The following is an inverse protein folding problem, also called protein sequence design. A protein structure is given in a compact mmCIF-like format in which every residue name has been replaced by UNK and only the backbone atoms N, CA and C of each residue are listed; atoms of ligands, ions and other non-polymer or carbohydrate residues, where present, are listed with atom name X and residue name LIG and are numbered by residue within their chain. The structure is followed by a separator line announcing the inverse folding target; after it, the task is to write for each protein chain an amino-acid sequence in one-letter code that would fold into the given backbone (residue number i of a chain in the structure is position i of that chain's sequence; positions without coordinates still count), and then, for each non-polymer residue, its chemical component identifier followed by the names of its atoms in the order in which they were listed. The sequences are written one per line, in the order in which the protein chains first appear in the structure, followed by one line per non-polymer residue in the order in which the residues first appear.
data_IF_852687919769
#
_entry.id   IF_852687919769
#
_cell.length_a   1.000
_cell.length_b   1.000
_cell.length_c   1.000
_cell.angle_alpha   90.00
_cell.angle_beta   90.00
_cell.angle_gamma   90.00
#
_symmetry.space_group_name_H-M   'P 1'
#
loop_
_entity.id
_entity.type
_entity.pdbx_description
1 polymer ?
#
# COMPACT_ATOMS: atom_id res chain seq x y z
N UNK A 1 7.79 -0.56 -21.35
CA UNK A 1 7.32 -1.58 -22.05
C UNK A 1 6.10 -1.84 -22.17
N UNK A 2 4.90 -1.53 -21.01
CA UNK A 2 3.44 -1.72 -21.55
C UNK A 2 2.98 -1.21 -22.37
N UNK A 3 3.70 0.63 -22.67
CA UNK A 3 3.17 1.25 -23.46
C UNK A 3 3.53 0.76 -25.07
N UNK A 4 4.74 0.19 -25.52
CA UNK A 4 4.85 -0.01 -26.53
C UNK A 4 3.87 -1.59 -27.14
N UNK A 5 3.13 -2.40 -26.04
CA UNK A 5 2.25 -3.40 -25.99
C UNK A 5 0.72 -2.81 -26.38
N UNK A 6 1.20 -1.29 -26.64
CA UNK A 6 -0.35 -0.84 -26.68
C UNK A 6 -1.43 -0.83 -25.27
N UNK A 7 -0.84 -0.48 -24.37
CA UNK A 7 -1.28 -0.26 -23.33
C UNK A 7 -1.59 1.20 -23.03
N UNK A 8 -2.97 1.63 -22.60
CA UNK A 8 -3.07 3.06 -22.42
C UNK A 8 -3.64 3.67 -20.97
N UNK A 9 -3.45 2.42 -20.40
CA UNK A 9 -3.55 2.26 -18.60
C UNK A 9 -2.50 1.51 -17.72
N UNK A 10 -2.27 1.98 -16.68
CA UNK A 10 -1.52 1.45 -15.57
C UNK A 10 -1.76 1.02 -14.36
N UNK A 11 -1.78 0.30 -13.81
CA UNK A 11 -2.36 -0.09 -12.84
C UNK A 11 -1.33 -0.39 -11.06
N UNK A 12 -0.94 0.48 -10.73
CA UNK A 12 0.27 0.67 -9.96
C UNK A 12 0.09 -0.41 -8.10
N UNK A 13 -0.36 -1.31 -8.15
CA UNK A 13 -1.23 -1.88 -6.59
C UNK A 13 -0.28 -2.02 -5.74
N UNK A 14 1.00 -2.84 -6.24
CA UNK A 14 1.91 -2.62 -5.28
C UNK A 14 2.80 -1.52 -4.97
N UNK A 15 3.00 -0.80 -5.45
CA UNK A 15 3.61 0.77 -5.28
C UNK A 15 2.65 1.61 -4.63
N UNK A 16 1.47 1.28 -5.06
CA UNK A 16 0.50 2.24 -3.99
C UNK A 16 0.64 1.34 -2.82
N UNK A 17 0.34 0.32 -1.99
CA UNK A 17 0.87 -0.26 -1.05
C UNK A 17 1.66 -0.24 -0.57
N UNK A 18 2.90 0.10 -1.23
CA UNK A 18 4.40 0.94 -0.30
C UNK A 18 3.85 2.27 0.24
N UNK A 19 3.74 3.16 -1.10
CA UNK A 19 3.25 4.52 -0.69
C UNK A 19 2.08 5.18 1.12
N UNK A 20 2.00 3.73 0.90
CA UNK A 20 0.94 4.09 1.80
C UNK A 20 1.50 3.03 3.02
N UNK A 21 2.72 2.37 2.90
CA UNK A 21 3.24 2.60 4.47
C UNK A 21 3.95 1.30 4.55
N UNK A 22 3.19 -0.09 3.03
CA UNK A 22 3.69 -1.29 3.54
C UNK A 22 5.13 -1.55 3.37
N UNK A 23 6.01 -2.08 4.41
CA UNK A 23 7.03 -2.72 4.40
C UNK A 23 7.49 -4.14 4.26
N UNK A 24 6.95 -4.71 3.43
CA UNK A 24 7.25 -6.00 2.50
C UNK A 24 7.28 -7.10 3.56
N UNK A 25 6.81 -7.03 4.59
CA UNK A 25 6.98 -8.39 5.29
C UNK A 25 6.47 -9.95 5.04
N UNK A 26 5.45 -10.17 4.04
CA UNK A 26 5.05 -11.13 3.33
C UNK A 26 4.37 -11.64 4.09
N UNK A 27 3.53 -11.39 5.37
CA UNK A 27 2.43 -12.06 6.22
C UNK A 27 1.25 -11.71 6.07
N UNK A 28 0.69 -11.30 4.98
CA UNK A 28 -0.82 -10.07 4.76
C UNK A 28 -1.63 -11.48 5.27
N UNK A 29 -1.51 -12.58 4.82
CA UNK A 29 -2.39 -13.83 4.98
C UNK A 29 -2.55 -14.48 6.44
N UNK A 30 -1.34 -13.27 7.43
CA UNK A 30 -2.32 -13.96 8.81
C UNK A 30 -2.67 -12.67 9.47
N UNK A 31 -3.42 -12.13 8.82
CA UNK A 31 -4.07 -11.05 9.68
C UNK A 31 -3.33 -10.53 10.37
N UNK A 32 -2.18 -9.77 10.70
CA UNK A 32 -1.01 -9.44 11.75
C UNK A 32 0.26 -8.49 10.83
N UNK A 33 -0.67 -7.92 9.84
CA UNK A 33 0.25 -6.42 9.09
C UNK A 33 0.77 -5.77 9.74
N UNK A 34 2.44 -5.61 10.01
CA UNK A 34 2.97 -4.74 11.29
C UNK A 34 2.56 -3.21 11.10
N UNK A 35 1.89 -2.71 9.75
CA UNK A 35 1.55 -1.17 9.59
C UNK A 35 -0.26 -1.33 9.45
N UNK A 36 -0.58 -2.79 9.55
CA UNK A 36 -2.37 -2.62 9.40
C UNK A 36 -2.83 -2.51 7.63
N UNK A 37 -2.06 -2.22 6.72
CA UNK A 37 -2.70 -1.68 4.89
C UNK A 37 -3.20 -3.36 5.09
N UNK A 38 -3.03 -4.48 5.31
CA UNK A 38 -3.65 -5.68 4.92
C UNK A 38 -4.68 -6.44 6.19
N UNK A 39 -4.81 -6.08 7.32
CA UNK A 39 -5.53 -6.42 8.28
C UNK A 39 -6.82 -5.71 8.94
N UNK A 40 -7.87 -7.00 9.35
CA UNK A 40 -9.19 -6.71 8.90
C UNK A 40 -9.81 -6.20 11.04
N UNK A 41 -8.40 -5.90 11.62
CA UNK A 41 -8.59 -5.76 13.20
C UNK A 41 -9.60 -4.91 12.97
N UNK A 42 -10.67 -5.14 14.23
CA UNK A 42 -11.97 -4.07 14.42
C UNK A 42 -11.38 -2.83 15.37
N UNK A 43 -10.00 -2.95 16.23
CA UNK A 43 -9.31 -1.58 16.14
C UNK A 43 -8.27 -1.34 15.46
N UNK A 44 -8.34 -0.50 15.01
CA UNK A 44 -6.78 0.17 14.28
C UNK A 44 -5.65 0.50 15.11
N UNK A 45 -4.76 0.24 14.83
CA UNK A 45 -3.93 1.20 16.10
C UNK A 45 -3.23 2.30 15.44
N UNK A 46 -3.36 3.85 15.27
CA UNK A 46 -2.63 4.62 14.83
C UNK A 46 -1.48 4.73 14.69
N UNK A 47 -0.75 4.08 15.78
CA UNK A 47 0.93 4.05 15.55
C UNK A 47 1.32 3.06 14.23
N UNK A 48 0.09 1.71 14.03
CA UNK A 48 0.74 0.95 12.64
C UNK A 48 0.23 1.65 11.18
N UNK A 49 -0.93 2.11 10.96
CA UNK A 49 -1.53 2.67 10.33
C UNK A 49 -0.51 4.39 10.37
N UNK A 50 0.17 4.61 9.38
CA UNK A 50 0.79 5.85 8.70
C UNK A 50 -0.87 6.32 7.56
N UNK A 51 -1.77 7.21 8.69
CA UNK A 51 -2.50 7.88 7.36
C UNK A 51 -1.62 8.75 6.20
N UNK A 52 -1.76 8.33 4.80
CA UNK A 52 -0.57 8.94 4.34
C UNK A 52 -1.21 9.22 2.69
N UNK A 53 -2.18 9.60 3.07
CA UNK A 53 -3.03 10.53 1.74
C UNK A 53 -1.91 11.59 1.16
N UNK A 54 -1.17 11.85 2.40
CA UNK A 54 -0.02 13.52 2.14
C UNK A 54 1.02 12.95 1.62
N UNK A 55 1.78 12.04 1.76
CA UNK A 55 2.53 11.32 0.92
C UNK A 55 2.85 11.13 -0.31
N UNK A 56 1.48 10.81 -1.41
CA UNK A 56 1.01 10.24 -2.15
C UNK A 56 0.93 11.18 -3.15
N UNK A 57 0.50 12.38 -2.95
CA UNK A 57 0.28 13.40 -3.38
C UNK A 57 1.98 14.43 -3.41
N UNK A 58 2.42 14.54 -2.09
CA UNK A 58 3.36 15.68 -1.72
C UNK A 58 4.68 15.26 -2.44
N UNK A 59 4.85 13.77 -2.69
CA UNK A 59 6.64 13.79 -3.49
C UNK A 59 6.06 13.50 -5.09
N UNK A 60 5.67 14.41 -5.58
CA UNK A 60 5.49 14.06 -7.03
C UNK A 60 5.22 15.79 -7.32
#
# INVERSE_FOLDING_TARGET
MATAMGADEYGFGFLAMIATGCLMARICHTNNCLVDVASQVDSLDPVKFPCLLVHILLSF
#
